data_IF_743412739872
#
_entry.id   IF_743412739872
#
_cell.length_a   1.000
_cell.length_b   1.000
_cell.length_c   1.000
_cell.angle_alpha   90.00
_cell.angle_beta   90.00
_cell.angle_gamma   90.00
#
_symmetry.space_group_name_H-M   'P 1'
#
loop_
_entity.id
_entity.type
_entity.pdbx_description
1 polymer ?
#
# COMPACT_ATOMS: atom_id res chain seq x y z
N UNK A 1 -21.83 0.75 -20.02
CA UNK A 1 -20.53 0.95 -18.68
C UNK A 1 -20.42 2.53 -18.71
N UNK A 2 -21.30 3.34 -17.28
CA UNK A 2 -21.05 4.54 -16.95
C UNK A 2 -19.59 5.28 -16.85
N UNK A 3 -19.95 6.56 -17.26
CA UNK A 3 -19.25 7.78 -17.21
C UNK A 3 -18.13 7.02 -15.73
N UNK A 4 -18.22 7.19 -14.80
CA UNK A 4 -17.82 7.18 -13.28
C UNK A 4 -17.07 5.98 -13.66
N UNK A 5 -17.62 4.56 -14.23
CA UNK A 5 -16.83 3.30 -14.39
C UNK A 5 -15.21 3.46 -14.94
N UNK A 6 -15.00 4.18 -15.97
CA UNK A 6 -14.47 4.41 -16.90
C UNK A 6 -13.45 5.15 -16.67
N UNK A 7 -13.56 6.28 -16.05
CA UNK A 7 -12.78 7.73 -15.20
C UNK A 7 -12.51 6.64 -13.59
N UNK A 8 -12.90 5.60 -12.93
CA UNK A 8 -12.13 4.73 -12.32
C UNK A 8 -11.31 4.00 -12.34
N UNK A 9 -11.59 3.27 -13.38
CA UNK A 9 -10.87 2.21 -14.54
C UNK A 9 -9.37 2.98 -14.82
N UNK A 10 -9.11 4.03 -15.32
CA UNK A 10 -8.61 4.99 -15.54
C UNK A 10 -7.98 5.04 -14.05
N UNK A 11 -7.89 5.65 -13.00
CA UNK A 11 -7.67 6.45 -12.02
C UNK A 11 -6.95 5.02 -11.07
N UNK A 12 -7.37 4.28 -11.14
CA UNK A 12 -6.86 2.46 -10.60
C UNK A 12 -5.76 2.31 -12.09
N UNK A 13 -5.77 2.34 -12.79
CA UNK A 13 -4.48 1.98 -14.30
C UNK A 13 -3.58 3.07 -13.98
N UNK A 14 -3.81 3.98 -13.81
CA UNK A 14 -2.57 5.10 -13.23
C UNK A 14 -2.02 4.79 -12.23
N UNK A 15 -2.39 4.29 -10.84
CA UNK A 15 -2.38 4.81 -9.49
C UNK A 15 -1.31 2.98 -9.89
N UNK A 16 -2.02 2.24 -10.56
CA UNK A 16 -1.16 1.11 -10.03
C UNK A 16 0.30 1.09 -10.95
N UNK A 17 0.24 1.99 -12.41
CA UNK A 17 1.72 2.15 -13.02
C UNK A 17 2.14 3.18 -12.07
N UNK A 18 1.64 4.13 -11.54
CA UNK A 18 2.68 5.32 -10.44
C UNK A 18 3.54 4.36 -9.54
N UNK A 19 2.53 3.59 -9.09
CA UNK A 19 3.29 2.99 -7.93
C UNK A 19 4.12 1.82 -8.48
N UNK A 20 4.42 1.03 -9.80
CA UNK A 20 5.22 0.67 -10.33
C UNK A 20 6.20 1.61 -10.35
N UNK A 21 6.33 2.35 -11.39
CA UNK A 21 7.31 3.34 -10.99
C UNK A 21 8.11 4.11 -9.90
N UNK A 22 6.79 4.33 -9.17
CA UNK A 22 7.67 4.60 -7.81
C UNK A 22 8.59 3.44 -7.23
N UNK A 23 8.47 2.10 -7.11
CA UNK A 23 9.00 1.14 -7.07
C UNK A 23 10.00 0.75 -7.52
N UNK A 24 9.72 1.09 -8.63
CA UNK A 24 11.16 0.69 -10.23
C UNK A 24 12.28 1.99 -10.01
N UNK A 25 12.02 3.43 -9.59
CA UNK A 25 12.83 4.56 -10.10
C UNK A 25 12.83 4.98 -8.69
N UNK A 26 12.64 4.43 -7.72
CA UNK A 26 12.47 4.86 -5.94
C UNK A 26 14.22 5.64 -5.97
N UNK A 27 15.13 5.15 -6.37
CA UNK A 27 16.48 5.36 -5.91
C UNK A 27 16.79 6.13 -6.46
N UNK A 28 16.64 6.44 -7.56
CA UNK A 28 16.85 7.49 -8.83
C UNK A 28 15.88 9.04 -8.29
N UNK A 29 14.66 8.96 -8.05
CA UNK A 29 13.85 9.71 -6.90
C UNK A 29 14.40 10.31 -5.79
N UNK A 30 14.77 9.19 -5.39
CA UNK A 30 15.97 9.59 -3.69
C UNK A 30 17.04 10.41 -3.98
N UNK A 31 18.01 9.89 -4.85
CA UNK A 31 19.18 10.48 -5.07
C UNK A 31 19.12 12.21 -5.90
N UNK A 32 18.09 12.22 -6.47
CA UNK A 32 17.99 13.83 -7.10
C UNK A 32 17.19 14.72 -5.73
N UNK A 33 16.68 13.96 -5.06
CA UNK A 33 15.69 14.65 -4.06
C UNK A 33 17.10 14.71 -3.35
N UNK A 34 17.94 14.51 -2.57
CA UNK A 34 19.25 14.96 -1.57
C UNK A 34 20.62 15.50 -2.84
N UNK A 35 20.20 15.30 -4.27
CA UNK A 35 21.08 16.29 -4.87
C UNK A 35 20.57 18.08 -4.83
N UNK A 36 19.14 18.34 -4.54
CA UNK A 36 18.48 19.79 -4.37
C UNK A 36 18.60 20.06 -2.69
N UNK A 37 18.99 19.03 -1.77
CA UNK A 37 19.18 19.30 -0.23
C UNK A 37 20.55 19.78 0.08
N UNK A 38 20.62 20.70 0.19
CA UNK A 38 21.98 20.92 1.01
C UNK A 38 22.06 20.52 2.15
N UNK A 39 22.55 19.34 2.76
CA UNK A 39 22.17 18.42 3.61
C UNK A 39 24.40 17.61 3.63
N UNK A 40 24.85 17.10 4.90
CA UNK A 40 25.37 16.94 4.93
C UNK A 40 25.67 15.11 4.97
N UNK A 41 26.81 14.40 4.14
CA UNK A 41 26.63 12.87 3.80
C UNK A 41 26.23 12.14 5.50
N UNK A 42 26.23 12.71 6.75
CA UNK A 42 26.13 11.98 7.58
C UNK A 42 23.87 12.35 7.72
N UNK A 43 23.63 13.58 7.62
CA UNK A 43 23.01 13.82 7.72
C UNK A 43 21.69 12.55 6.57
N UNK A 44 22.29 12.76 4.73
CA UNK A 44 21.83 11.85 4.54
C UNK A 44 21.76 10.44 4.60
N UNK A 45 22.64 9.64 5.16
CA UNK A 45 22.49 8.54 5.55
C UNK A 45 21.73 8.63 6.96
N UNK A 46 21.81 9.36 7.94
CA UNK A 46 20.55 8.86 8.91
C UNK A 46 19.20 9.27 8.43
N UNK A 47 18.70 9.99 7.88
CA UNK A 47 17.56 10.51 6.97
C UNK A 47 17.21 8.85 6.44
N UNK A 48 17.94 8.49 5.16
CA UNK A 48 18.05 7.21 5.04
C UNK A 48 17.53 6.32 5.52
N UNK A 49 18.07 5.94 6.36
CA UNK A 49 18.38 4.76 7.49
C UNK A 49 16.65 5.02 8.80
N UNK A 50 16.80 6.54 8.69
CA UNK A 50 14.86 6.85 9.05
C UNK A 50 13.94 6.34 8.60
N UNK A 51 14.11 6.85 7.59
CA UNK A 51 13.05 6.56 6.80
C UNK A 51 12.82 5.20 5.76
N UNK A 52 14.10 4.39 6.01
CA UNK A 52 14.05 3.00 5.91
C UNK A 52 13.05 2.16 7.10
N UNK A 53 13.84 2.57 8.35
CA UNK A 53 12.98 1.78 9.41
C UNK A 53 11.53 2.29 9.72
N UNK A 54 10.97 3.62 9.03
CA UNK A 54 9.67 3.91 9.03
C UNK A 54 8.50 3.41 8.34
N UNK A 55 9.34 3.27 6.94
CA UNK A 55 8.85 2.61 5.59
C UNK A 55 8.87 1.09 6.26
N UNK A 56 9.54 0.03 6.89
CA UNK A 56 9.31 -1.36 7.81
C UNK A 56 8.50 -0.90 8.45
N UNK A 57 8.47 -0.68 9.56
CA UNK A 57 7.75 -0.05 10.22
C UNK A 57 6.00 0.34 9.90
N UNK A 58 5.85 0.82 9.34
CA UNK A 58 4.73 0.95 8.02
C UNK A 58 4.26 -0.17 7.58
N UNK A 59 4.98 -0.94 6.54
CA UNK A 59 4.84 -2.24 5.70
C UNK A 59 4.49 -3.31 6.74
N UNK A 60 5.04 -3.58 7.86
CA UNK A 60 4.97 -4.59 8.53
C UNK A 60 3.65 -3.95 9.75
N UNK A 61 2.83 -3.07 9.54
CA UNK A 61 2.07 -2.07 10.21
C UNK A 61 0.66 -2.81 9.44
N UNK A 62 0.59 -2.54 8.43
CA UNK A 62 -0.14 -2.75 6.87
C UNK A 62 -0.38 -4.23 7.44
N UNK A 63 0.70 -4.52 6.77
CA UNK A 63 0.54 -6.33 6.72
C UNK A 63 0.11 -6.95 8.34
N UNK A 64 -0.03 -6.34 9.52
CA UNK A 64 -1.14 -7.21 10.59
C UNK A 64 -2.46 -6.79 10.25
N UNK A 65 -2.63 -5.43 10.26
CA UNK A 65 -3.88 -4.82 9.71
C UNK A 65 -4.65 -5.35 8.94
N UNK A 66 -4.15 -5.85 7.80
CA UNK A 66 -4.46 -6.83 7.25
C UNK A 66 -4.98 -8.00 7.34
N UNK A 67 -4.39 -8.58 8.10
CA UNK A 67 -4.08 -10.04 8.65
C UNK A 67 -5.53 -10.19 9.84
N UNK A 68 -5.76 -8.94 10.22
CA UNK A 68 -6.68 -8.88 11.35
C UNK A 68 -8.26 -8.68 10.24
N UNK A 69 -8.26 -7.72 9.72
CA UNK A 69 -9.47 -7.47 8.53
C UNK A 69 -9.55 -8.40 8.01
N UNK A 70 -8.87 -9.59 7.53
CA UNK A 70 -8.95 -10.84 6.45
C UNK A 70 -9.74 -11.63 7.65
N UNK A 71 -9.53 -11.77 8.78
CA UNK A 71 -9.91 -12.76 9.68
C UNK A 71 -11.04 -12.51 10.27
N UNK A 72 -11.22 -11.06 10.41
CA UNK A 72 -12.19 -10.54 11.09
C UNK A 72 -13.71 -10.50 9.89
N UNK A 73 -13.10 -10.33 9.11
CA UNK A 73 -14.23 -10.75 7.58
C UNK A 73 -14.82 -12.21 6.82
N UNK A 74 -13.14 -12.37 7.53
CA UNK A 74 -13.69 -14.34 7.54
C UNK A 74 -15.18 -14.70 8.34
N UNK A 75 -14.17 -14.45 9.60
CA UNK A 75 -15.34 -14.48 10.85
C UNK A 75 -16.73 -14.17 10.36
N UNK A 76 -17.26 -12.95 10.06
CA UNK A 76 -18.28 -12.10 9.69
C UNK A 76 -19.29 -12.87 8.62
N UNK A 77 -18.38 -13.32 7.00
CA UNK A 77 -18.98 -13.80 6.44
C UNK A 77 -19.30 -15.28 6.58
N UNK A 78 -18.72 -16.15 7.74
CA UNK A 78 -19.29 -17.37 8.33
C UNK A 78 -20.08 -17.19 8.70
N UNK A 79 -20.10 -16.44 9.77
CA UNK A 79 -21.52 -16.24 10.47
C UNK A 79 -22.60 -15.68 9.66
N UNK A 80 -22.41 -14.74 8.86
CA UNK A 80 -23.92 -14.52 7.74
C UNK A 80 -23.98 -15.58 6.94
N UNK A 81 -23.53 -16.87 6.77
CA UNK A 81 -24.23 -17.64 6.12
C UNK A 81 -23.70 -17.60 4.47
N UNK A 82 -22.88 -16.59 4.48
CA UNK A 82 -22.30 -16.38 2.78
C UNK A 82 -21.33 -17.33 2.46
N UNK A 83 -21.51 -18.45 1.55
CA UNK A 83 -20.63 -18.87 0.86
C UNK A 83 -19.38 -18.45 0.07
N UNK A 84 -18.26 -18.88 0.55
CA UNK A 84 -16.95 -18.09 0.11
C UNK A 84 -16.43 -17.52 1.26
N UNK A 85 -16.78 -17.51 2.50
CA UNK A 85 -16.16 -16.70 3.36
C UNK A 85 -14.51 -16.74 3.37
N UNK A 86 -13.67 -17.83 3.29
CA UNK A 86 -12.58 -17.94 2.74
C UNK A 86 -11.78 -17.26 1.82
N UNK A 87 -12.83 -17.62 0.77
CA UNK A 87 -12.16 -16.38 -0.51
C UNK A 87 -12.24 -15.14 -0.83
N UNK A 88 -13.61 -14.61 0.09
CA UNK A 88 -13.81 -12.88 0.32
C UNK A 88 -12.62 -12.84 1.50
N UNK A 89 -12.37 -13.36 2.57
CA UNK A 89 -11.19 -13.25 3.83
C UNK A 89 -10.07 -12.60 2.95
N UNK A 90 -9.61 -13.87 1.98
CA UNK A 90 -8.07 -13.80 1.66
C UNK A 90 -8.05 -12.42 0.52
N UNK A 91 -9.29 -11.94 -0.16
CA UNK A 91 -9.17 -11.16 -1.28
C UNK A 91 -8.96 -9.65 -0.23
N UNK A 92 -9.78 -9.63 0.61
CA UNK A 92 -9.67 -8.18 1.60
C UNK A 92 -8.32 -8.40 2.00
N UNK A 93 -7.77 -9.14 2.90
CA UNK A 93 -6.18 -9.13 3.16
C UNK A 93 -5.21 -8.80 2.24
N UNK A 94 -5.17 -9.32 0.76
CA UNK A 94 -4.38 -9.06 -0.25
C UNK A 94 -4.94 -7.34 -0.63
N UNK A 95 -6.26 -7.17 -0.60
CA UNK A 95 -6.67 -5.61 -1.19
C UNK A 95 -6.17 -5.02 -0.02
N UNK A 96 -5.77 -4.75 1.88
CA UNK A 96 -5.33 -4.13 2.49
C UNK A 96 -4.00 -3.90 2.18
N UNK A 97 -3.46 -4.71 1.29
CA UNK A 97 -1.92 -3.85 1.25
C UNK A 97 -1.77 -2.54 0.10
N UNK A 98 -2.68 -2.33 -0.50
CA UNK A 98 -2.87 -1.79 -1.93
C UNK A 98 -2.97 -0.50 -0.96
N UNK A 99 -2.54 0.85 -0.85
CA UNK A 99 -2.39 2.07 -0.39
C UNK A 99 -4.18 2.74 -0.81
N UNK A 100 -4.80 3.27 -0.22
CA UNK A 100 -6.08 4.11 -0.30
C UNK A 100 -7.32 2.90 -0.60
N UNK A 101 -7.30 1.68 -0.83
CA UNK A 101 -8.00 0.68 -0.55
C UNK A 101 -8.30 -0.34 1.18
N UNK A 102 -6.91 -0.38 1.34
CA UNK A 102 -6.55 -0.84 2.60
C UNK A 102 -6.24 0.23 3.71
N UNK A 103 -6.46 1.13 3.96
CA UNK A 103 -6.49 2.08 4.57
C UNK A 103 -7.52 3.41 4.47
N UNK A 104 -8.70 2.89 4.17
CA UNK A 104 -9.84 3.94 3.87
C UNK A 104 -10.73 3.52 5.33
N UNK A 105 -10.28 4.60 6.20
CA UNK A 105 -10.99 4.87 7.39
C UNK A 105 -11.35 4.05 8.56
#
# INVERSE_FOLDING_TARGET
MTAGTAAFLLDLFIMIYAMFSFFKDGEKILEQIFYYIPLSHEDEALMLQRFSSITRATVKGTLVVGIIQGTLAGIAFWVAGIGGAAFWGTLMTILSIVPGIGAAL
#
